data_IF_763552857361
#
_entry.id   IF_763552857361
#
_cell.length_a   1.000
_cell.length_b   1.000
_cell.length_c   1.000
_cell.angle_alpha   90.00
_cell.angle_beta   90.00
_cell.angle_gamma   90.00
#
_symmetry.space_group_name_H-M   'P 1'
#
loop_
_entity.id
_entity.type
_entity.pdbx_description
1 polymer ?
#
# COMPACT_ATOMS: atom_id res chain seq x y z
N UNK A 1 58.06 -25.94 -66.44
CA UNK A 1 59.42 -25.55 -65.31
C UNK A 1 59.51 -23.79 -64.91
N UNK A 2 59.80 -23.54 -63.92
CA UNK A 2 59.88 -23.37 -62.75
C UNK A 2 58.82 -23.59 -61.74
N UNK A 3 58.96 -23.50 -60.32
CA UNK A 3 58.62 -24.31 -59.61
C UNK A 3 57.68 -23.92 -58.03
N UNK A 4 57.97 -24.91 -57.17
CA UNK A 4 56.68 -24.86 -56.04
C UNK A 4 57.76 -23.93 -54.69
N UNK A 5 57.15 -24.21 -53.63
CA UNK A 5 56.07 -24.65 -52.88
C UNK A 5 55.32 -24.15 -51.73
N UNK A 6 54.54 -24.83 -50.47
CA UNK A 6 54.47 -23.92 -49.06
C UNK A 6 52.94 -24.05 -48.77
N UNK A 7 52.28 -24.95 -48.27
CA UNK A 7 51.31 -25.35 -47.23
C UNK A 7 51.52 -24.42 -46.48
N UNK A 8 50.16 -24.19 -44.80
CA UNK A 8 49.56 -25.31 -44.65
C UNK A 8 48.38 -24.69 -43.75
N UNK A 9 47.29 -25.44 -43.67
CA UNK A 9 46.11 -25.29 -41.60
C UNK A 9 45.44 -24.10 -41.69
N UNK A 10 44.12 -24.30 -41.39
CA UNK A 10 43.70 -24.45 -40.05
C UNK A 10 41.97 -24.95 -40.23
N UNK A 11 41.96 -26.43 -39.90
CA UNK A 11 40.45 -26.50 -39.57
C UNK A 11 39.79 -25.57 -38.29
N UNK A 12 38.70 -25.02 -38.52
CA UNK A 12 37.82 -25.08 -37.08
C UNK A 12 36.92 -25.63 -36.56
N UNK A 13 36.72 -25.90 -35.65
CA UNK A 13 35.98 -26.79 -35.49
C UNK A 13 34.48 -26.14 -34.62
N UNK A 14 33.19 -26.34 -34.52
CA UNK A 14 31.92 -26.24 -34.00
C UNK A 14 32.36 -26.63 -32.30
N UNK A 15 32.71 -25.85 -31.38
CA UNK A 15 32.70 -26.04 -30.28
C UNK A 15 31.46 -25.72 -30.39
N UNK A 16 30.26 -26.71 -29.94
CA UNK A 16 28.94 -26.75 -28.73
C UNK A 16 29.09 -26.54 -27.34
N UNK A 17 28.95 -25.04 -26.83
CA UNK A 17 28.92 -24.67 -25.22
C UNK A 17 27.75 -25.66 -24.35
N UNK A 18 28.07 -26.53 -23.35
CA UNK A 18 26.92 -27.09 -22.13
C UNK A 18 26.48 -25.79 -21.68
N UNK A 19 25.46 -25.75 -21.60
CA UNK A 19 24.54 -24.93 -20.48
C UNK A 19 24.75 -25.53 -19.69
N UNK A 20 25.15 -24.18 -18.18
CA UNK A 20 25.43 -24.69 -16.69
C UNK A 20 23.86 -25.00 -16.47
N UNK A 21 24.20 -26.16 -15.23
CA UNK A 21 22.82 -27.00 -14.99
C UNK A 21 21.87 -25.90 -13.41
N UNK A 22 20.50 -25.81 -14.41
CA UNK A 22 19.91 -24.81 -12.91
C UNK A 22 19.87 -25.03 -12.25
N UNK A 23 20.19 -23.97 -10.93
CA UNK A 23 20.20 -23.70 -9.80
C UNK A 23 18.72 -23.70 -9.33
N UNK A 24 18.34 -24.18 -8.16
CA UNK A 24 16.76 -24.20 -8.34
C UNK A 24 16.81 -23.27 -6.92
N UNK A 25 16.03 -22.32 -7.33
CA UNK A 25 15.89 -21.01 -7.04
C UNK A 25 14.85 -20.93 -5.79
N UNK A 26 15.10 -20.78 -4.55
CA UNK A 26 15.11 -21.04 -3.26
C UNK A 26 13.49 -20.70 -3.48
N UNK A 27 12.49 -21.32 -3.38
CA UNK A 27 11.07 -21.11 -3.14
C UNK A 27 10.50 -20.19 -1.80
N UNK A 28 10.83 -19.15 -1.84
CA UNK A 28 10.77 -18.00 -0.56
C UNK A 28 9.10 -18.60 0.39
N UNK A 29 9.09 -19.74 0.77
CA UNK A 29 7.31 -19.72 1.47
C UNK A 29 7.13 -18.57 2.60
N UNK A 30 6.36 -18.31 2.05
CA UNK A 30 5.94 -17.01 3.10
C UNK A 30 5.46 -17.47 4.59
N UNK A 31 6.03 -16.40 5.61
CA UNK A 31 5.92 -17.18 6.40
C UNK A 31 4.42 -16.95 7.26
N UNK A 32 4.27 -17.57 8.47
CA UNK A 32 3.11 -17.70 8.73
C UNK A 32 2.46 -16.60 9.36
N UNK A 33 3.25 -15.34 9.67
CA UNK A 33 3.31 -13.60 10.17
C UNK A 33 2.85 -13.46 8.78
N UNK A 34 3.40 -13.48 7.51
CA UNK A 34 2.94 -13.02 6.33
C UNK A 34 1.08 -13.12 5.68
N UNK A 35 0.82 -14.54 5.95
CA UNK A 35 -0.13 -15.43 5.66
C UNK A 35 -1.47 -14.43 6.53
N UNK A 36 -0.95 -14.86 7.84
CA UNK A 36 -2.02 -13.70 8.90
C UNK A 36 -2.32 -12.23 8.53
N UNK A 37 -0.87 -11.61 8.36
CA UNK A 37 -1.11 -10.20 8.19
C UNK A 37 -1.88 -9.76 6.84
N UNK A 38 -1.46 -10.89 5.71
CA UNK A 38 -2.51 -11.03 4.03
C UNK A 38 -4.13 -11.01 4.81
N UNK A 39 -4.53 -11.72 5.64
CA UNK A 39 -5.82 -12.62 5.80
C UNK A 39 -6.77 -11.35 6.62
N UNK A 40 -6.03 -10.62 7.81
CA UNK A 40 -6.66 -9.32 8.67
C UNK A 40 -6.81 -8.24 7.73
N UNK A 41 -5.83 -8.02 6.81
CA UNK A 41 -5.59 -6.90 5.77
C UNK A 41 -6.93 -6.89 5.01
N UNK A 42 -7.11 -8.00 4.37
CA UNK A 42 -8.69 -8.61 3.78
C UNK A 42 -9.44 -8.15 4.29
N UNK A 43 -9.79 -8.67 5.49
CA UNK A 43 -10.91 -8.24 6.41
C UNK A 43 -10.93 -6.75 6.67
N UNK A 44 -9.96 -5.74 7.22
CA UNK A 44 -10.34 -4.98 7.23
C UNK A 44 -10.49 -3.79 6.19
N UNK A 45 -9.80 -4.26 5.46
CA UNK A 45 -9.83 -3.36 3.77
C UNK A 45 -12.00 -3.55 3.20
N UNK A 46 -12.70 -5.06 3.53
CA UNK A 46 -13.96 -5.04 3.98
C UNK A 46 -14.59 -4.18 4.57
N UNK A 47 -14.51 -4.34 5.69
CA UNK A 47 -15.25 -3.76 7.06
C UNK A 47 -14.98 -2.11 6.94
N UNK A 48 -13.73 -1.63 6.21
CA UNK A 48 -13.81 -0.15 5.61
C UNK A 48 -14.86 0.45 4.48
N UNK A 49 -14.70 -0.70 3.15
CA UNK A 49 -15.88 -0.43 2.65
C UNK A 49 -17.23 -0.64 2.76
N UNK A 50 -17.23 -1.42 3.83
CA UNK A 50 -18.73 -2.00 4.37
C UNK A 50 -19.68 -0.70 5.02
N UNK A 51 -17.88 0.29 5.83
CA UNK A 51 -18.75 1.43 6.48
C UNK A 51 -18.93 2.59 5.71
N UNK A 52 -20.59 2.89 5.95
CA UNK A 52 -21.34 3.95 5.08
C UNK A 52 -20.70 5.25 5.58
N UNK A 53 -21.31 5.35 6.84
CA UNK A 53 -21.20 6.93 7.44
C UNK A 53 -20.24 6.76 8.35
N UNK A 54 -18.63 5.63 8.95
CA UNK A 54 -17.83 6.09 9.83
C UNK A 54 -16.75 5.77 8.84
N UNK A 55 -15.83 6.64 9.81
CA UNK A 55 -14.52 6.77 9.35
C UNK A 55 -13.74 5.88 10.23
N UNK A 56 -13.63 4.48 9.48
CA UNK A 56 -12.92 3.77 10.82
C UNK A 56 -11.21 3.96 10.69
N UNK A 57 -10.28 3.82 11.65
CA UNK A 57 -9.31 4.30 11.75
C UNK A 57 -8.31 2.82 12.28
N UNK A 58 -7.30 2.24 11.57
CA UNK A 58 -6.24 1.34 12.09
C UNK A 58 -5.70 1.21 13.44
N UNK A 59 -6.31 0.69 14.54
CA UNK A 59 -5.62 0.48 15.83
C UNK A 59 -4.34 -0.47 15.86
N UNK A 60 -3.28 -0.18 15.81
CA UNK A 60 -2.09 -1.08 16.03
C UNK A 60 -1.74 -1.76 17.22
N UNK A 61 -2.44 -1.22 18.15
CA UNK A 61 -1.94 -1.72 19.88
C UNK A 61 -3.04 -2.79 19.81
N UNK A 62 -4.38 -2.13 19.44
CA UNK A 62 -5.52 -3.50 19.83
C UNK A 62 -5.15 -4.08 18.40
N UNK A 63 -4.76 -4.59 17.28
CA UNK A 63 -4.97 -4.91 16.19
C UNK A 63 -6.26 -4.97 15.33
N UNK A 64 -6.80 -3.46 15.76
CA UNK A 64 -8.39 -3.66 15.25
C UNK A 64 -8.85 -2.47 14.25
N UNK A 65 -10.16 -2.17 13.77
CA UNK A 65 -10.68 -0.67 13.35
C UNK A 65 -10.95 -0.70 14.98
N UNK A 66 -10.89 0.68 14.86
CA UNK A 66 -12.26 1.51 15.33
C UNK A 66 -12.72 3.05 14.71
N UNK A 67 -13.43 3.66 15.10
CA UNK A 67 -14.26 4.60 14.97
C UNK A 67 -13.68 5.70 14.95
N UNK A 68 -12.68 6.47 14.35
CA UNK A 68 -12.47 7.79 14.39
C UNK A 68 -13.30 8.69 14.25
N UNK A 69 -13.73 9.64 15.75
CA UNK A 69 -14.59 10.87 15.52
C UNK A 69 -14.30 11.77 14.91
N UNK A 70 -14.82 12.39 13.91
CA UNK A 70 -14.25 13.76 13.07
C UNK A 70 -14.44 14.74 14.24
N UNK A 71 -13.32 15.37 14.30
CA UNK A 71 -12.72 16.46 15.23
C UNK A 71 -13.87 17.66 15.10
N UNK A 72 -14.20 18.59 15.74
CA UNK A 72 -15.33 19.80 15.67
C UNK A 72 -14.37 21.34 15.94
N UNK A 73 -14.52 21.90 15.62
CA UNK A 73 -14.09 23.33 16.04
C UNK A 73 -14.58 24.02 17.42
N UNK A 74 -13.89 23.61 18.37
CA UNK A 74 -14.12 24.14 19.93
C UNK A 74 -15.14 23.99 20.36
N UNK A 75 -15.30 24.25 21.93
CA UNK A 75 -16.27 23.62 22.63
C UNK A 75 -17.39 24.01 22.42
N UNK A 76 -17.72 25.41 22.20
CA UNK A 76 -19.42 25.79 22.15
C UNK A 76 -20.06 25.34 20.78
N UNK A 77 -19.63 25.46 19.34
CA UNK A 77 -20.11 25.10 18.66
C UNK A 77 -19.21 23.98 17.80
N UNK A 78 -20.40 22.80 17.93
CA UNK A 78 -19.68 21.50 17.65
C UNK A 78 -19.97 21.26 16.19
N UNK A 79 -19.49 22.05 15.59
CA UNK A 79 -19.33 21.97 13.80
C UNK A 79 -18.20 21.20 13.57
N UNK A 80 -18.30 20.26 12.82
CA UNK A 80 -16.79 19.55 12.29
C UNK A 80 -15.86 20.52 10.94
N UNK A 81 -14.65 20.07 11.75
CA UNK A 81 -13.62 20.89 11.01
C UNK A 81 -13.41 20.60 9.47
N UNK A 82 -13.66 21.60 8.63
CA UNK A 82 -13.68 20.74 7.00
C UNK A 82 -12.19 20.64 7.13
N UNK A 83 -12.06 19.30 5.82
CA UNK A 83 -11.15 19.12 5.50
C UNK A 83 -9.66 19.65 4.94
N UNK A 84 -9.91 20.66 4.72
CA UNK A 84 -8.73 21.44 4.10
C UNK A 84 -8.16 22.22 5.66
N UNK A 85 -9.01 22.38 6.91
CA UNK A 85 -8.12 22.89 7.97
C UNK A 85 -7.76 21.66 9.13
N UNK A 86 -8.39 20.40 8.55
CA UNK A 86 -8.47 18.93 9.35
C UNK A 86 -7.20 18.99 10.63
N UNK A 87 -5.71 19.01 9.12
CA UNK A 87 -4.90 18.28 9.19
C UNK A 87 -3.90 19.96 10.30
N UNK A 88 -4.05 20.82 9.66
CA UNK A 88 -3.47 22.48 10.75
C UNK A 88 -4.26 22.09 12.88
N UNK A 89 -5.47 21.76 12.30
CA UNK A 89 -6.66 21.47 13.88
C UNK A 89 -5.88 20.52 14.36
N UNK A 90 -5.79 19.28 13.74
CA UNK A 90 -5.45 17.65 14.60
C UNK A 90 -3.63 17.76 14.93
N UNK A 91 -2.77 18.42 13.81
CA UNK A 91 -1.79 19.18 14.67
C UNK A 91 -1.37 19.93 16.07
N UNK A 92 -2.73 20.71 15.67
CA UNK A 92 -2.44 22.21 17.16
C UNK A 92 -3.10 21.50 18.49
N UNK A 93 -4.12 20.29 18.28
CA UNK A 93 -4.79 19.78 19.50
C UNK A 93 -4.34 18.47 19.35
N UNK A 94 -3.08 17.92 18.90
CA UNK A 94 -2.44 16.51 19.35
C UNK A 94 -3.50 15.58 18.92
N UNK A 95 -4.22 15.63 17.85
CA UNK A 95 -5.27 14.55 17.89
C UNK A 95 -4.87 13.52 16.51
N UNK A 96 -4.41 12.46 17.19
CA UNK A 96 -3.57 11.31 15.66
C UNK A 96 -4.67 11.20 14.85
N UNK A 97 -4.64 10.60 13.51
CA UNK A 97 -5.67 9.74 12.53
C UNK A 97 -6.25 10.87 11.91
N UNK A 98 -6.66 10.03 10.72
CA UNK A 98 -7.47 8.43 10.71
C UNK A 98 -5.74 7.97 10.33
N UNK A 99 -5.76 6.57 11.14
CA UNK A 99 -4.53 5.81 10.87
C UNK A 99 -5.62 4.99 9.39
N UNK A 100 -4.32 4.62 8.79
CA UNK A 100 -4.60 3.82 7.04
C UNK A 100 -4.28 2.25 7.59
N UNK A 101 -4.46 1.59 6.37
CA UNK A 101 -3.53 -0.42 6.82
C UNK A 101 -2.70 -0.34 6.23
N UNK A 102 -1.71 0.86 6.05
CA UNK A 102 -0.21 0.70 5.62
C UNK A 102 0.48 -0.21 6.85
N UNK A 103 0.75 0.03 7.71
CA UNK A 103 1.43 -1.07 8.64
C UNK A 103 1.14 -2.49 8.85
N UNK A 104 -0.25 -2.75 8.43
CA UNK A 104 -0.55 -4.76 7.82
C UNK A 104 -0.11 -4.65 6.62
N UNK A 105 0.08 -3.64 5.37
CA UNK A 105 0.24 -4.21 4.17
C UNK A 105 2.04 -4.47 4.24
N UNK A 106 2.57 -3.35 4.43
CA UNK A 106 4.20 -2.95 4.94
C UNK A 106 4.81 -3.12 6.53
N UNK A 107 4.63 -4.10 7.30
CA UNK A 107 5.26 -3.98 8.33
C UNK A 107 6.90 -3.82 8.47
N UNK A 108 7.72 -3.65 7.96
CA UNK A 108 8.67 -3.40 7.86
C UNK A 108 9.02 -1.60 7.35
N UNK A 109 7.35 -1.20 7.24
CA UNK A 109 7.55 0.21 6.81
C UNK A 109 7.61 1.03 7.80
N UNK A 110 7.40 2.10 7.67
CA UNK A 110 7.21 3.52 8.50
C UNK A 110 5.86 2.91 9.54
N UNK A 111 5.44 2.95 10.54
CA UNK A 111 4.81 2.53 11.78
C UNK A 111 3.17 3.57 11.51
N UNK A 112 3.37 4.67 11.25
CA UNK A 112 1.91 5.48 10.81
C UNK A 112 2.34 5.92 9.38
N UNK A 113 1.07 6.52 9.02
CA UNK A 113 0.90 7.08 7.81
C UNK A 113 -1.03 7.36 8.13
N UNK A 114 -0.71 8.79 7.94
CA UNK A 114 -1.74 9.57 8.55
C UNK A 114 -2.80 9.45 7.08
N UNK A 115 -4.13 8.79 6.98
CA UNK A 115 -5.07 9.24 6.28
C UNK A 115 -5.51 10.61 5.27
N UNK A 116 -5.42 11.19 4.24
CA UNK A 116 -5.65 12.02 3.61
C UNK A 116 -7.24 11.95 3.68
N UNK A 117 -7.90 13.04 4.25
CA UNK A 117 -9.48 13.11 4.04
C UNK A 117 -10.01 14.66 3.64
N UNK A 118 -10.79 14.35 2.57
CA UNK A 118 -11.62 14.99 1.95
C UNK A 118 -13.30 15.00 1.77
N UNK A 119 -13.95 15.91 1.21
CA UNK A 119 -15.27 15.95 1.16
C UNK A 119 -15.49 14.80 -0.46
N UNK A 120 -16.48 14.26 -0.63
CA UNK A 120 -17.10 14.06 -1.88
C UNK A 120 -18.52 14.64 -2.26
N UNK A 121 -18.36 15.50 -3.11
CA UNK A 121 -18.69 16.68 -3.79
C UNK A 121 -20.71 16.72 -3.62
N UNK A 122 -20.86 14.82 -3.98
CA UNK A 122 -22.32 14.59 -4.13
C UNK A 122 -22.90 13.97 -2.91
N UNK A 123 -22.21 13.91 -2.01
CA UNK A 123 -22.61 13.60 -0.79
C UNK A 123 -22.68 14.16 0.54
N UNK A 124 -21.49 15.65 0.52
CA UNK A 124 -21.42 16.57 1.80
C UNK A 124 -20.53 15.73 2.84
N UNK A 125 -20.26 14.42 2.86
CA UNK A 125 -19.67 13.55 4.05
C UNK A 125 -18.05 13.19 4.07
N UNK A 126 -17.69 13.53 4.92
CA UNK A 126 -16.11 13.23 4.88
C UNK A 126 -15.56 11.93 4.28
N UNK A 127 -14.54 11.83 3.46
CA UNK A 127 -14.24 10.67 3.94
C UNK A 127 -12.27 10.42 3.92
N UNK A 128 -12.19 9.30 4.05
CA UNK A 128 -10.69 9.40 4.37
C UNK A 128 -9.92 8.19 2.79
N UNK A 129 -8.80 8.15 2.90
CA UNK A 129 -8.08 7.12 2.43
C UNK A 129 -6.87 7.42 2.21
N UNK A 130 -5.53 6.08 1.90
CA UNK A 130 -4.45 6.41 1.96
C UNK A 130 -3.79 7.49 1.69
N UNK A 131 -3.23 8.39 2.48
CA UNK A 131 -1.98 9.40 1.62
C UNK A 131 -1.03 8.67 0.32
N UNK A 132 -0.53 7.44 0.86
CA UNK A 132 0.42 6.72 0.04
C UNK A 132 -0.83 6.06 -1.46
N UNK A 133 -1.69 5.64 -1.33
CA UNK A 133 -2.75 4.82 -1.91
C UNK A 133 -2.41 3.62 -2.42
N UNK A 134 -1.30 3.23 -1.53
CA UNK A 134 -1.19 1.50 -0.71
C UNK A 134 -1.93 0.46 -0.57
N UNK A 135 -2.37 0.98 0.64
CA UNK A 135 -3.09 -0.11 1.70
C UNK A 135 -4.54 -0.30 1.21
N UNK A 136 -4.57 -0.26 0.20
CA UNK A 136 -6.11 -0.18 -0.29
C UNK A 136 -7.43 -0.02 0.93
N UNK A 137 -6.71 1.52 1.89
CA UNK A 137 -7.50 2.04 2.65
C UNK A 137 -8.18 3.16 1.79
N UNK A 138 -9.22 2.74 1.26
CA UNK A 138 -10.38 3.81 0.36
C UNK A 138 -9.60 4.10 -0.78
N UNK A 139 -8.64 3.33 -1.83
CA UNK A 139 -8.49 3.43 -3.03
C UNK A 139 -8.37 2.17 -3.52
N UNK A 140 -8.40 1.61 -4.82
CA UNK A 140 -8.69 2.92 -5.78
C UNK A 140 -10.00 2.94 -6.32
N UNK A 141 -11.25 3.16 -5.28
CA UNK A 141 -12.32 3.99 -5.40
C UNK A 141 -13.06 5.21 -4.54
N UNK A 142 -12.35 5.94 -4.79
CA UNK A 142 -13.18 7.18 -5.26
C UNK A 142 -13.64 6.38 -7.21
N UNK A 143 -12.46 5.98 -7.86
CA UNK A 143 -11.97 6.03 -9.10
C UNK A 143 -13.82 5.49 -10.32
N UNK A 144 -14.73 4.83 -9.21
CA UNK A 144 -16.40 4.49 -9.85
C UNK A 144 -17.06 5.29 -8.75
N UNK A 145 -16.65 6.82 -8.60
CA UNK A 145 -17.65 7.42 -8.34
C UNK A 145 -18.40 8.57 -9.62
N UNK A 146 -18.27 7.60 -10.44
CA UNK A 146 -18.34 8.75 -12.17
C UNK A 146 -18.57 7.17 -13.35
N UNK A 147 -19.41 6.08 -13.30
CA UNK A 147 -19.36 5.23 -14.20
C UNK A 147 -20.68 4.55 -13.70
#
# INVERSE_FOLDING_TARGET
MPDIPSSPITTVACSTSPSPPDTPTPQRQPSSATIESTARLGRFVRQVYGSKLEILQFDSSNNCLSVWAWPTQGTHNRQPVPPPQLHAHCRENAIEGPCCLCPLKYPDGQPFIQASCFTVNNLGEPVASCARNICDYLGKSLIELDS
#
